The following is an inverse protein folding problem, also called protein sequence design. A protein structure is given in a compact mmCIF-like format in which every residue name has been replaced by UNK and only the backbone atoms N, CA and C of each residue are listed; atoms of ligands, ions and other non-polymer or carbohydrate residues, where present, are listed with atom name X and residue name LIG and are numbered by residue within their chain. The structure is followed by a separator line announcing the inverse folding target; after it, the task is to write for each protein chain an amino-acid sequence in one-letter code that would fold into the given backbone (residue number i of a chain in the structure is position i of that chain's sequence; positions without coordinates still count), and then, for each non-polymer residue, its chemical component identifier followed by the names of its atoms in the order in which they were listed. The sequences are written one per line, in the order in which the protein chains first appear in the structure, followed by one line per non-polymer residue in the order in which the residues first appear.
data_IF_399859461982
#
_entry.id   IF_399859461982
#
_cell.length_a   1.000
_cell.length_b   1.000
_cell.length_c   1.000
_cell.angle_alpha   90.00
_cell.angle_beta   90.00
_cell.angle_gamma   90.00
#
_symmetry.space_group_name_H-M   'P 1'
#
loop_
_entity.id
_entity.type
_entity.pdbx_description
1 polymer ?
#
# COMPACT_ATOMS: atom_id res chain seq x y z
N UNK A 1 117.77 65.64 -12.56
CA UNK A 1 117.69 66.82 -12.00
C UNK A 1 117.56 66.81 -10.79
N UNK A 2 116.47 67.05 -9.78
CA UNK A 2 115.93 67.64 -8.43
C UNK A 2 115.76 66.23 -7.99
N UNK A 3 115.63 64.98 -8.51
CA UNK A 3 115.40 63.62 -7.46
C UNK A 3 116.86 63.32 -7.30
N UNK A 4 117.37 63.38 -7.86
CA UNK A 4 118.84 62.89 -7.92
C UNK A 4 119.67 63.91 -6.89
N UNK A 5 119.24 65.31 -7.14
CA UNK A 5 119.72 66.18 -5.79
C UNK A 5 119.49 65.88 -5.00
N UNK A 6 118.17 65.55 -4.92
CA UNK A 6 117.39 64.87 -3.42
C UNK A 6 118.14 63.79 -2.37
N UNK A 7 118.45 62.68 -3.49
CA UNK A 7 119.16 61.81 -3.04
C UNK A 7 120.54 61.84 -2.67
N UNK A 8 120.90 62.62 -3.20
CA UNK A 8 122.79 63.22 -2.70
C UNK A 8 122.40 63.65 -0.88
N UNK A 9 121.21 64.53 -1.44
CA UNK A 9 121.16 65.58 0.44
C UNK A 9 120.68 64.43 1.16
N UNK A 10 119.83 63.44 0.87
CA UNK A 10 119.46 62.67 1.89
C UNK A 10 120.03 61.50 2.11
N UNK A 11 121.18 61.12 1.04
CA UNK A 11 122.39 60.46 1.34
C UNK A 11 123.58 60.92 2.77
N UNK A 12 123.50 62.34 2.48
CA UNK A 12 124.65 62.70 3.21
C UNK A 12 124.45 63.57 4.74
N UNK A 13 123.03 63.07 4.91
CA UNK A 13 122.90 63.53 6.64
C UNK A 13 123.68 63.49 7.41
N UNK A 14 123.95 64.26 8.24
CA UNK A 14 124.49 64.09 9.64
C UNK A 14 124.15 62.87 10.63
N UNK A 15 124.92 62.27 11.23
CA UNK A 15 124.45 61.08 12.42
C UNK A 15 123.88 61.57 13.93
N UNK A 16 123.82 62.82 13.94
CA UNK A 16 123.70 63.43 15.51
C UNK A 16 122.18 64.14 15.26
N UNK A 17 121.61 62.98 14.85
CA UNK A 17 119.57 63.33 14.40
C UNK A 17 118.86 62.75 15.37
N UNK A 18 117.61 63.06 15.64
CA UNK A 18 116.21 61.78 16.02
C UNK A 18 116.25 61.12 15.56
N UNK A 19 116.10 59.88 16.12
CA UNK A 19 116.45 58.35 15.77
C UNK A 19 114.73 58.56 14.52
N UNK A 20 113.86 59.29 15.04
CA UNK A 20 112.21 59.27 14.05
C UNK A 20 112.58 60.11 13.14
N UNK A 21 113.48 61.09 12.79
CA UNK A 21 113.61 61.75 11.71
C UNK A 21 115.12 61.12 10.49
N UNK A 22 115.76 60.16 11.19
CA UNK A 22 116.62 59.67 10.74
C UNK A 22 116.12 58.32 9.82
N UNK A 23 114.75 57.32 10.67
CA UNK A 23 113.88 56.49 10.01
C UNK A 23 113.30 57.25 8.73
N UNK A 24 112.72 58.53 8.94
CA UNK A 24 111.69 58.81 7.91
C UNK A 24 112.91 59.04 6.62
N UNK A 25 114.26 59.68 6.78
CA UNK A 25 115.31 60.12 5.78
C UNK A 25 115.58 58.33 5.01
N UNK A 26 115.53 57.38 6.11
CA UNK A 26 115.85 56.17 5.59
C UNK A 26 114.67 55.89 4.65
N UNK A 27 113.87 55.97 4.99
CA UNK A 27 112.54 55.53 4.21
C UNK A 27 112.72 56.50 2.60
N UNK A 28 112.63 57.48 2.92
CA UNK A 28 112.75 58.69 1.87
C UNK A 28 113.67 58.23 0.98
N UNK A 29 115.06 57.85 1.29
CA UNK A 29 116.00 57.56 0.32
C UNK A 29 115.65 56.42 -0.46
N UNK A 30 115.21 55.14 0.14
CA UNK A 30 114.81 54.06 -0.16
C UNK A 30 113.58 54.12 -1.22
N UNK A 31 112.83 54.78 -0.90
CA UNK A 31 111.78 55.27 -1.95
C UNK A 31 111.87 55.79 -3.06
N UNK A 32 113.44 56.79 -2.94
CA UNK A 32 113.69 57.42 -4.25
C UNK A 32 114.22 56.48 -5.11
N UNK A 33 114.77 56.02 -4.34
CA UNK A 33 115.62 54.73 -4.86
C UNK A 33 114.99 53.62 -6.01
N UNK A 34 114.09 53.22 -5.60
CA UNK A 34 112.81 52.16 -5.49
C UNK A 34 111.81 52.96 -6.69
N UNK A 35 111.87 54.02 -6.61
CA UNK A 35 110.84 55.17 -8.03
C UNK A 35 110.70 54.68 -9.26
N UNK A 36 111.80 54.34 -9.94
CA UNK A 36 112.09 53.37 -11.26
C UNK A 36 112.01 52.10 -11.66
N UNK A 37 111.72 51.22 -9.83
CA UNK A 37 110.98 49.94 -10.06
C UNK A 37 109.42 49.91 -9.92
N UNK A 38 108.82 51.05 -9.03
CA UNK A 38 107.98 51.12 -8.84
C UNK A 38 107.18 51.73 -10.01
N UNK A 39 107.80 53.23 -11.12
CA UNK A 39 107.36 53.21 -12.05
C UNK A 39 107.16 52.20 -13.60
N UNK A 40 108.01 51.22 -13.04
CA UNK A 40 108.05 49.65 -14.61
C UNK A 40 107.28 48.79 -14.07
N UNK A 41 107.11 48.48 -12.47
CA UNK A 41 105.67 48.07 -12.14
C UNK A 41 104.15 48.41 -12.11
N UNK A 42 103.93 50.05 -12.15
CA UNK A 42 102.89 50.26 -12.14
C UNK A 42 102.26 50.34 -13.79
N UNK A 43 103.57 50.50 -14.75
CA UNK A 43 103.62 50.82 -16.28
C UNK A 43 102.77 48.97 -16.70
N UNK A 44 103.81 47.88 -16.34
CA UNK A 44 103.31 46.27 -16.67
C UNK A 44 101.78 46.44 -16.25
N UNK A 45 101.34 46.69 -14.42
CA UNK A 45 100.21 46.53 -14.26
C UNK A 45 99.34 46.83 -14.95
N UNK A 46 99.48 48.21 -15.34
CA UNK A 46 98.62 48.54 -16.18
C UNK A 46 98.21 48.50 -17.41
N UNK A 47 99.65 47.95 -18.16
CA UNK A 47 99.18 47.15 -19.26
C UNK A 47 98.77 46.28 -19.48
N UNK A 48 98.75 45.34 -18.43
CA UNK A 48 97.67 44.01 -18.32
C UNK A 48 96.45 44.64 -18.12
N UNK A 49 96.40 45.64 -16.92
CA UNK A 49 94.82 45.77 -16.91
C UNK A 49 94.36 45.87 -18.25
N UNK A 50 94.83 47.59 -19.06
CA UNK A 50 93.91 48.31 -20.39
C UNK A 50 93.70 47.07 -21.07
N UNK A 51 94.45 45.96 -21.47
CA UNK A 51 94.41 44.87 -22.01
C UNK A 51 93.53 43.72 -21.92
N UNK A 52 93.06 43.25 -20.64
CA UNK A 52 91.93 42.32 -20.16
C UNK A 52 90.68 43.18 -19.61
N UNK A 53 90.83 44.69 -19.54
CA UNK A 53 89.73 45.04 -19.76
C UNK A 53 88.93 46.21 -21.04
N UNK A 54 89.80 45.54 -21.74
CA UNK A 54 89.71 46.22 -23.11
C UNK A 54 88.68 45.12 -24.02
N UNK A 55 87.61 45.52 -24.25
CA UNK A 55 86.58 44.28 -25.24
C UNK A 55 87.30 44.24 -26.66
N UNK A 56 87.60 43.43 -26.82
CA UNK A 56 88.34 43.23 -28.25
C UNK A 56 86.98 43.45 -29.81
N UNK A 57 85.63 43.09 -29.02
CA UNK A 57 84.37 43.80 -29.81
C UNK A 57 84.53 45.44 -29.75
N UNK A 58 84.71 45.60 -28.68
CA UNK A 58 84.46 47.29 -29.20
C UNK A 58 85.73 47.91 -29.62
N UNK A 59 86.97 47.54 -29.71
CA UNK A 59 88.40 48.28 -30.59
C UNK A 59 87.74 47.57 -31.92
N UNK A 60 87.45 46.20 -32.56
CA UNK A 60 86.99 46.03 -33.81
C UNK A 60 85.59 45.57 -33.94
N UNK A 61 84.69 46.47 -34.00
CA UNK A 61 83.39 46.35 -34.01
C UNK A 61 82.72 45.69 -35.16
N UNK A 62 84.16 46.47 -36.26
CA UNK A 62 83.12 45.45 -38.01
C UNK A 62 83.94 44.42 -38.00
N UNK A 63 84.56 43.65 -36.97
CA UNK A 63 84.68 41.99 -36.93
C UNK A 63 83.95 41.17 -36.89
N UNK A 64 82.71 41.92 -35.65
CA UNK A 64 81.74 41.52 -35.08
C UNK A 64 80.32 41.72 -35.34
N UNK A 65 80.67 43.12 -36.37
CA UNK A 65 79.48 43.39 -36.64
C UNK A 65 78.75 42.66 -38.09
N UNK A 66 77.53 41.77 -37.56
CA UNK A 66 76.97 40.93 -38.76
C UNK A 66 76.07 41.75 -39.62
N UNK A 67 77.31 42.17 -40.67
CA UNK A 67 76.38 42.65 -42.35
C UNK A 67 75.37 42.15 -42.55
N UNK A 68 73.60 42.24 -42.63
CA UNK A 68 73.40 41.76 -43.13
C UNK A 68 73.19 42.06 -44.56
N UNK A 69 73.03 41.15 -45.51
CA UNK A 69 72.90 41.57 -47.32
C UNK A 69 71.82 41.12 -47.40
N UNK A 70 70.40 41.92 -47.83
CA UNK A 70 69.18 41.69 -48.82
C UNK A 70 69.69 40.92 -50.22
N UNK A 71 69.84 39.70 -49.90
CA UNK A 71 69.58 38.50 -51.52
C UNK A 71 68.43 38.58 -52.23
N UNK A 72 67.67 38.51 -53.25
CA UNK A 72 66.63 37.86 -53.55
C UNK A 72 66.43 36.98 -53.81
N UNK A 73 66.89 35.90 -53.40
CA UNK A 73 66.68 34.81 -52.98
C UNK A 73 66.12 34.58 -51.61
N UNK A 74 66.84 35.08 -50.34
CA UNK A 74 65.95 35.06 -49.38
C UNK A 74 64.91 36.10 -49.43
N UNK A 75 64.57 36.90 -49.98
CA UNK A 75 63.47 37.93 -50.25
C UNK A 75 62.24 36.57 -50.68
N UNK A 76 62.88 36.30 -51.90
CA UNK A 76 61.94 35.36 -52.37
C UNK A 76 61.27 33.88 -51.50
N UNK A 77 62.03 33.55 -50.84
CA UNK A 77 61.91 32.48 -50.21
C UNK A 77 60.88 32.74 -48.59
N UNK A 78 60.99 33.93 -48.17
CA UNK A 78 60.26 35.05 -46.81
C UNK A 78 58.86 34.90 -48.27
N UNK A 79 58.88 35.65 -48.87
CA UNK A 79 57.78 35.93 -49.40
C UNK A 79 56.83 34.41 -50.29
N UNK A 80 57.29 33.56 -50.49
CA UNK A 80 56.86 31.89 -50.43
C UNK A 80 56.06 31.55 -49.40
N UNK A 81 57.37 31.75 -48.25
CA UNK A 81 56.41 31.26 -46.81
C UNK A 81 55.29 32.16 -46.23
N UNK A 82 55.96 33.34 -46.15
CA UNK A 82 54.14 34.07 -45.94
C UNK A 82 52.82 33.85 -46.59
N UNK A 83 52.98 33.73 -47.84
CA UNK A 83 52.15 33.40 -48.70
C UNK A 83 51.29 31.83 -48.52
N UNK A 84 52.41 30.82 -48.30
CA UNK A 84 52.24 29.59 -47.74
C UNK A 84 51.45 29.72 -46.20
N UNK A 85 51.85 30.54 -45.22
CA UNK A 85 51.19 30.73 -44.12
C UNK A 85 50.10 31.40 -44.32
N UNK A 86 49.84 32.60 -44.58
CA UNK A 86 48.49 32.89 -45.29
C UNK A 86 47.27 32.33 -45.92
N UNK A 87 47.98 31.29 -46.70
CA UNK A 87 46.66 30.85 -47.40
C UNK A 87 46.58 29.43 -46.47
N UNK A 88 47.11 28.65 -45.74
CA UNK A 88 46.74 27.68 -44.77
C UNK A 88 46.09 28.55 -43.59
N UNK A 89 46.26 29.19 -43.22
CA UNK A 89 45.76 30.18 -42.05
C UNK A 89 44.35 30.33 -42.75
N UNK A 90 43.73 31.09 -43.94
CA UNK A 90 42.55 31.38 -44.37
C UNK A 90 41.75 29.86 -44.65
N UNK A 91 42.65 28.65 -45.00
CA UNK A 91 42.25 27.28 -44.92
C UNK A 91 41.89 27.20 -43.98
N UNK A 92 42.38 26.81 -42.91
CA UNK A 92 41.85 26.60 -41.60
C UNK A 92 40.90 27.81 -40.80
N UNK A 93 40.60 28.82 -41.35
CA UNK A 93 39.84 30.11 -41.19
C UNK A 93 38.16 29.17 -41.51
N UNK A 94 38.41 28.68 -42.94
CA UNK A 94 37.18 28.26 -43.68
C UNK A 94 36.67 27.37 -43.04
N UNK A 95 37.76 26.28 -42.81
CA UNK A 95 37.47 25.01 -42.33
C UNK A 95 36.55 25.05 -40.84
N UNK A 96 37.17 25.86 -39.80
CA UNK A 96 36.79 26.27 -39.04
C UNK A 96 35.17 26.81 -39.17
N UNK A 97 35.01 27.40 -39.70
CA UNK A 97 33.50 27.81 -40.29
C UNK A 97 32.67 26.93 -40.74
N UNK A 98 32.99 26.10 -41.86
CA UNK A 98 32.22 25.05 -42.22
C UNK A 98 32.05 24.19 -40.88
N UNK A 99 33.29 23.69 -40.15
CA UNK A 99 32.57 22.83 -39.26
C UNK A 99 31.71 23.45 -37.82
N UNK A 100 31.51 24.45 -38.00
CA UNK A 100 30.74 25.38 -36.83
C UNK A 100 29.35 25.15 -37.69
N UNK A 101 28.95 25.75 -38.71
CA UNK A 101 28.24 25.59 -39.89
C UNK A 101 27.69 24.45 -39.68
N UNK A 102 28.33 23.09 -40.15
CA UNK A 102 27.93 21.58 -39.76
C UNK A 102 27.25 21.30 -38.50
N UNK A 103 27.99 21.42 -36.95
CA UNK A 103 27.72 21.88 -35.95
C UNK A 103 26.01 22.01 -35.58
N UNK A 104 25.84 23.27 -35.97
CA UNK A 104 24.73 24.12 -35.90
C UNK A 104 23.42 23.26 -36.73
N UNK A 105 23.70 22.46 -38.15
CA UNK A 105 23.01 22.04 -39.22
C UNK A 105 22.86 20.27 -38.44
N UNK A 106 23.96 19.33 -37.59
CA UNK A 106 23.36 18.66 -36.68
C UNK A 106 22.95 19.03 -35.50
N UNK A 107 23.16 20.12 -34.64
CA UNK A 107 21.85 20.42 -33.86
C UNK A 107 20.04 20.65 -34.40
N UNK A 108 20.17 21.06 -35.52
CA UNK A 108 19.06 21.04 -35.93
C UNK A 108 18.40 19.85 -36.10
N UNK A 109 19.38 18.94 -36.82
CA UNK A 109 18.38 17.83 -37.20
C UNK A 109 18.28 16.90 -35.40
N UNK A 110 18.75 16.30 -34.50
CA UNK A 110 19.06 16.02 -33.79
C UNK A 110 17.67 17.03 -33.16
N UNK A 111 17.66 18.53 -32.98
CA UNK A 111 15.88 19.06 -32.56
C UNK A 111 14.83 18.41 -33.03
N UNK A 112 14.96 18.50 -34.37
CA UNK A 112 13.55 17.58 -34.72
C UNK A 112 13.52 16.32 -34.41
N UNK A 113 14.34 15.59 -34.60
CA UNK A 113 14.56 14.28 -33.97
C UNK A 113 14.06 13.69 -32.87
N UNK A 114 14.24 14.88 -31.54
CA UNK A 114 14.10 15.10 -30.40
C UNK A 114 12.09 15.35 -30.33
N UNK A 115 11.96 16.05 -31.25
CA UNK A 115 10.44 16.20 -31.51
C UNK A 115 9.73 15.38 -32.23
N UNK A 116 10.22 14.62 -32.94
CA UNK A 116 9.91 13.41 -33.86
C UNK A 116 9.82 12.27 -33.14
N UNK A 117 10.75 11.81 -31.81
CA UNK A 117 10.13 11.02 -30.71
C UNK A 117 9.63 11.09 -29.71
N UNK A 118 9.14 12.02 -29.40
CA UNK A 118 8.30 13.14 -28.38
C UNK A 118 7.01 12.71 -28.97
N UNK A 119 6.54 12.88 -30.22
CA UNK A 119 5.12 12.31 -30.81
C UNK A 119 5.32 11.28 -30.92
N UNK A 120 6.28 9.89 -31.26
CA UNK A 120 6.30 8.82 -31.01
C UNK A 120 5.82 8.15 -30.25
N UNK A 121 6.69 8.91 -28.54
CA UNK A 121 6.15 8.53 -27.07
C UNK A 121 4.34 8.54 -27.19
N UNK A 122 4.38 9.56 -27.25
CA UNK A 122 2.89 10.50 -27.23
C UNK A 122 2.08 9.05 -27.43
N UNK A 123 2.35 8.73 -28.96
CA UNK A 123 1.13 7.81 -29.82
C UNK A 123 1.09 6.90 -29.31
N UNK A 124 2.04 6.06 -29.02
CA UNK A 124 3.03 4.62 -27.84
C UNK A 124 1.51 4.94 -26.53
N UNK A 125 1.86 6.07 -25.69
CA UNK A 125 1.04 5.87 -24.15
C UNK A 125 -0.23 6.08 -24.93
N UNK A 126 -0.43 6.71 -26.20
CA UNK A 126 -1.92 6.85 -26.05
C UNK A 126 -2.66 5.15 -26.65
N UNK A 127 -2.22 4.91 -27.21
CA UNK A 127 -2.54 3.25 -28.06
C UNK A 127 -2.41 2.27 -26.64
N UNK A 128 -1.54 2.73 -25.55
CA UNK A 128 -1.97 2.11 -24.38
C UNK A 128 -2.69 2.24 -23.62
N UNK A 129 -3.46 2.93 -23.25
CA UNK A 129 -4.14 3.92 -22.46
C UNK A 129 -5.58 3.25 -23.26
N UNK A 130 -5.43 3.61 -25.21
CA UNK A 130 -7.25 3.00 -25.68
C UNK A 130 -6.99 1.44 -25.20
N UNK A 131 -5.90 0.90 -25.24
CA UNK A 131 -5.98 -0.99 -25.05
C UNK A 131 -6.27 -1.79 -23.45
N UNK A 132 -5.56 -0.43 -22.70
CA UNK A 132 -6.41 -0.22 -21.49
C UNK A 132 -7.51 -0.72 -20.84
N UNK A 133 -8.40 0.76 -21.26
CA UNK A 133 -9.64 1.24 -21.16
C UNK A 133 -10.40 -0.46 -22.20
N UNK A 134 -10.02 -1.09 -22.78
CA UNK A 134 -10.18 -1.89 -24.05
C UNK A 134 -10.26 -3.42 -23.54
N UNK A 135 -9.52 -3.64 -22.45
CA UNK A 135 -8.86 -4.43 -21.78
C UNK A 135 -9.96 -4.68 -20.43
N UNK A 136 -9.90 -3.39 -20.22
CA UNK A 136 -10.86 -3.42 -18.75
C UNK A 136 -12.35 -3.21 -19.09
N UNK A 137 -12.61 -2.88 -19.78
CA UNK A 137 -14.40 -3.64 -20.90
C UNK A 137 -14.54 -4.96 -21.26
N UNK A 138 -13.62 -5.58 -21.17
CA UNK A 138 -13.16 -7.12 -21.68
C UNK A 138 -13.29 -7.81 -20.72
N UNK A 139 -12.57 -7.35 -19.39
CA UNK A 139 -12.80 -8.30 -18.10
C UNK A 139 -13.66 -8.06 -17.49
N UNK A 140 -14.79 -6.48 -17.71
CA UNK A 140 -15.94 -6.59 -16.55
C UNK A 140 -16.52 -7.31 -17.69
N UNK A 141 -16.83 -7.84 -19.02
CA UNK A 141 -17.77 -8.29 -19.50
C UNK A 141 -17.80 -9.72 -19.21
N UNK A 142 -16.65 -9.82 -18.99
CA UNK A 142 -16.43 -11.79 -18.80
C UNK A 142 -16.78 -12.15 -17.10
N UNK A 143 -16.17 -10.78 -16.75
CA UNK A 143 -16.89 -10.71 -14.64
C UNK A 143 -18.22 -10.62 -15.01
N UNK A 144 -19.17 -10.22 -15.19
CA UNK A 144 -20.79 -9.96 -15.53
C UNK A 144 -21.02 -11.88 -16.32
N UNK A 145 -20.47 -12.22 -17.15
CA UNK A 145 -21.06 -13.50 -17.64
C UNK A 145 -20.73 -14.22 -16.24
N UNK A 146 -19.54 -14.31 -15.98
CA UNK A 146 -19.25 -15.14 -14.62
C UNK A 146 -20.00 -14.98 -13.15
N UNK A 147 -20.52 -13.81 -13.24
CA UNK A 147 -21.88 -13.69 -12.22
C UNK A 147 -22.77 -14.23 -12.35
N UNK A 148 -23.44 -13.74 -14.00
CA UNK A 148 -24.29 -14.31 -14.67
C UNK A 148 -24.53 -16.28 -14.70
N UNK A 149 -23.22 -17.11 -15.33
CA UNK A 149 -23.46 -18.31 -14.64
C UNK A 149 -23.38 -18.89 -13.19
N UNK A 150 -22.65 -18.12 -12.14
CA UNK A 150 -23.03 -18.55 -10.97
C UNK A 150 -24.55 -18.40 -10.31
N UNK A 151 -24.94 -16.95 -10.70
CA UNK A 151 -26.50 -16.48 -10.29
C UNK A 151 -27.34 -17.76 -11.22
N UNK A 152 -26.96 -17.87 -12.35
CA UNK A 152 -27.83 -19.89 -12.98
C UNK A 152 -27.32 -21.03 -12.00
N UNK A 153 -26.42 -20.85 -11.43
CA UNK A 153 -25.78 -21.88 -11.29
C UNK A 153 -26.62 -22.47 -9.43
N UNK A 154 -26.36 -21.25 -8.90
CA UNK A 154 -27.14 -21.56 -7.78
C UNK A 154 -28.69 -21.45 -7.69
N UNK A 155 -29.26 -20.87 -8.79
CA UNK A 155 -30.79 -21.37 -9.31
C UNK A 155 -31.40 -22.54 -9.39
N UNK A 156 -30.49 -22.75 -10.34
CA UNK A 156 -30.34 -24.96 -10.49
C UNK A 156 -29.80 -25.46 -9.06
N UNK A 157 -29.60 -25.03 -8.29
CA UNK A 157 -29.31 -26.23 -7.03
C UNK A 157 -30.35 -25.36 -5.92
N UNK A 158 -31.09 -25.00 -6.41
CA UNK A 158 -32.70 -24.57 -5.39
C UNK A 158 -32.04 -23.61 -4.02
N UNK A 159 -30.86 -22.97 -4.56
CA UNK A 159 -30.55 -21.61 -3.29
C UNK A 159 -30.66 -20.55 -3.35
N UNK A 160 -31.98 -20.60 -3.12
CA UNK A 160 -32.61 -19.01 -3.03
C UNK A 160 -32.23 -17.59 -2.54
N UNK A 161 -31.44 -18.46 -1.52
CA UNK A 161 -31.05 -16.62 -0.80
C UNK A 161 -29.57 -16.53 -1.33
N UNK A 162 -29.51 -17.40 -1.53
CA UNK A 162 -27.61 -17.14 -2.22
C UNK A 162 -28.10 -16.43 -3.83
N UNK A 163 -29.05 -17.01 -4.65
CA UNK A 163 -29.18 -16.38 -5.81
C UNK A 163 -30.39 -14.78 -5.66
N UNK A 164 -30.55 -14.33 -4.15
CA UNK A 164 -31.30 -13.34 -3.82
C UNK A 164 -30.32 -11.89 -3.63
N UNK A 165 -29.18 -12.94 -2.67
CA UNK A 165 -28.19 -11.83 -2.78
C UNK A 165 -27.11 -11.29 -3.77
N UNK A 166 -27.52 -12.11 -4.59
CA UNK A 166 -26.67 -11.77 -5.93
C UNK A 166 -27.44 -11.10 -6.75
N UNK A 167 -28.70 -10.88 -6.58
CA UNK A 167 -29.77 -10.39 -7.41
C UNK A 167 -29.68 -8.78 -6.40
N UNK A 168 -29.69 -8.49 -5.12
CA UNK A 168 -29.63 -7.59 -4.32
C UNK A 168 -28.47 -6.23 -4.81
N UNK A 169 -27.67 -6.82 -5.28
CA UNK A 169 -25.83 -6.40 -5.26
C UNK A 169 -26.10 -5.61 -6.95
N UNK A 170 -26.78 -5.92 -7.52
CA UNK A 170 -27.23 -5.53 -8.72
C UNK A 170 -28.28 -4.13 -8.65
N UNK A 171 -27.94 -3.41 -8.33
CA UNK A 171 -29.27 -2.12 -7.94
C UNK A 171 -30.69 -2.21 -8.84
N UNK A 172 -30.86 -3.20 -8.84
CA UNK A 172 -32.68 -3.86 -9.03
C UNK A 172 -32.93 -4.07 -7.87
N UNK A 173 -33.90 -3.05 -7.77
CA UNK A 173 -34.51 -2.62 -6.24
C UNK A 173 -35.30 -2.98 -6.73
N UNK A 174 -35.96 -2.82 -7.64
CA UNK A 174 -37.66 -3.27 -8.23
C UNK A 174 -37.62 -4.53 -8.24
N UNK A 175 -37.15 -5.25 -8.66
CA UNK A 175 -36.93 -6.50 -9.05
C UNK A 175 -37.14 -7.65 -7.26
N UNK A 176 -36.06 -6.76 -6.49
CA UNK A 176 -36.20 -7.18 -4.97
C UNK A 176 -37.00 -6.53 -4.35
N UNK A 177 -37.88 -5.45 -4.28
CA UNK A 177 -39.45 -5.43 -4.62
C UNK A 177 -40.33 -6.45 -4.83
N UNK A 178 -40.45 -6.68 -5.94
CA UNK A 178 -40.72 -7.37 -6.51
C UNK A 178 -41.14 -9.08 -5.77
N UNK A 179 -40.30 -9.17 -5.93
CA UNK A 179 -40.09 -10.88 -5.09
C UNK A 179 -40.14 -10.72 -3.74
N UNK A 180 -39.91 -9.81 -2.91
CA UNK A 180 -40.40 -9.67 -1.64
C UNK A 180 -41.73 -9.47 -1.40
N UNK A 181 -42.50 -9.00 -2.37
CA UNK A 181 -43.83 -8.85 -2.46
C UNK A 181 -44.59 -10.06 -2.56
N UNK A 182 -44.07 -10.91 -3.43
CA UNK A 182 -44.65 -11.91 -3.92
C UNK A 182 -44.21 -13.50 -2.99
N UNK A 183 -42.86 -13.02 -1.94
CA UNK A 183 -42.95 -14.07 -0.88
C UNK A 183 -43.97 -13.36 0.20
N UNK A 184 -44.43 -12.22 0.36
CA UNK A 184 -45.11 -12.17 1.34
C UNK A 184 -46.78 -12.15 1.14
N UNK A 185 -46.50 -12.38 -0.03
CA UNK A 185 -48.23 -13.07 -0.67
C UNK A 185 -48.08 -14.64 -0.13
N UNK A 186 -47.10 -15.10 -0.74
CA UNK A 186 -47.00 -16.94 -0.57
C UNK A 186 -47.03 -16.97 1.00
N UNK A 187 -46.29 -16.18 1.84
CA UNK A 187 -46.40 -16.55 3.33
C UNK A 187 -47.37 -16.23 3.83
N UNK A 188 -48.90 -15.48 3.32
CA UNK A 188 -49.86 -14.39 4.35
C UNK A 188 -50.90 -16.04 3.32
N UNK A 189 -50.88 -16.53 2.05
CA UNK A 189 -51.40 -18.06 1.87
C UNK A 189 -51.07 -19.08 2.52
N UNK A 190 -49.95 -18.97 2.45
CA UNK A 190 -49.14 -20.44 3.62
C UNK A 190 -50.03 -20.40 5.20
N UNK A 191 -49.92 -19.30 5.81
CA UNK A 191 -50.51 -18.64 6.93
C UNK A 191 -52.35 -19.16 7.24
N UNK A 192 -52.57 -19.05 5.86
CA UNK A 192 -54.36 -19.01 5.76
C UNK A 192 -54.53 -20.96 5.66
N UNK A 193 -53.87 -21.48 4.80
CA UNK A 193 -53.67 -22.67 4.84
C UNK A 193 -53.80 -23.58 5.96
N UNK A 194 -52.23 -23.01 6.69
CA UNK A 194 -52.10 -23.60 8.05
C UNK A 194 -53.31 -23.14 9.13
N UNK A 195 -54.09 -22.07 8.89
CA UNK A 195 -55.09 -21.40 9.58
C UNK A 195 -56.39 -22.58 9.14
N UNK A 196 -56.75 -22.58 8.31
CA UNK A 196 -57.95 -23.42 7.77
C UNK A 196 -57.69 -25.11 7.88
N UNK A 197 -56.22 -25.53 8.12
CA UNK A 197 -55.85 -27.00 8.22
C UNK A 197 -56.18 -27.09 10.47
N UNK A 198 -55.93 -26.07 10.80
CA UNK A 198 -56.14 -26.22 12.58
C UNK A 198 -57.42 -25.82 13.02
N UNK A 199 -58.38 -25.30 12.03
CA UNK A 199 -59.35 -25.30 12.21
C UNK A 199 -60.19 -26.38 11.84
N UNK A 200 -60.10 -26.99 10.61
CA UNK A 200 -60.47 -28.41 10.36
C UNK A 200 -60.11 -29.54 11.64
N UNK A 201 -58.92 -29.32 11.83
CA UNK A 201 -58.59 -30.39 12.66
C UNK A 201 -58.76 -29.79 14.32
N UNK A 202 -59.29 -28.90 15.11
CA UNK A 202 -60.38 -28.43 15.91
C UNK A 202 -61.28 -28.60 15.87
N UNK A 203 -62.41 -28.72 14.79
CA UNK A 203 -63.38 -29.22 14.25
C UNK A 203 -63.69 -30.46 14.46
N UNK A 204 -62.80 -31.79 13.88
CA UNK A 204 -62.75 -32.31 13.89
C UNK A 204 -62.78 -33.34 15.15
N UNK A 205 -62.13 -33.07 16.58
CA UNK A 205 -61.27 -33.14 17.82
C UNK A 205 -62.66 -33.04 18.30
N UNK A 206 -63.35 -31.63 18.09
CA UNK A 206 -64.24 -31.61 18.70
C UNK A 206 -66.01 -32.37 18.43
N UNK A 207 -65.97 -33.18 17.30
CA UNK A 207 -66.67 -33.88 16.80
C UNK A 207 -66.67 -35.29 17.47
N UNK A 208 -65.56 -35.43 17.88
CA UNK A 208 -65.18 -36.65 18.30
C UNK A 208 -65.14 -36.13 19.72
N UNK A 209 -65.03 -35.21 20.61
CA UNK A 209 -65.05 -35.34 22.03
C UNK A 209 -66.72 -34.84 22.30
N UNK A 210 -67.44 -35.19 21.21
CA UNK A 210 -68.91 -34.66 21.26
C UNK A 210 -69.57 -35.90 20.89
N UNK A 211 -68.95 -36.88 20.19
CA UNK A 211 -69.50 -38.70 19.99
C UNK A 211 -69.01 -38.95 21.59
N UNK A 212 -68.22 -38.93 22.15
CA UNK A 212 -67.07 -39.60 23.36
C UNK A 212 -68.62 -39.71 24.30
N UNK A 213 -68.95 -38.11 24.55
CA UNK A 213 -70.11 -37.78 25.48
C UNK A 213 -71.05 -38.12 25.14
N UNK A 214 -71.69 -38.27 24.30
CA UNK A 214 -72.83 -38.59 23.35
C UNK A 214 -73.34 -40.36 23.79
N UNK A 215 -71.41 -41.23 23.57
CA UNK A 215 -71.76 -42.76 24.10
C UNK A 215 -71.83 -42.50 25.83
N UNK A 216 -70.92 -42.16 26.35
CA UNK A 216 -71.47 -42.00 27.85
C UNK A 216 -72.66 -41.74 28.35
N UNK A 217 -73.30 -40.83 27.93
CA UNK A 217 -74.84 -41.08 27.92
C UNK A 217 -75.98 -42.11 28.11
N UNK A 218 -75.36 -43.21 27.28
CA UNK A 218 -76.16 -44.43 26.77
C UNK A 218 -75.45 -45.42 27.85
N UNK A 219 -74.63 -45.20 28.97
CA UNK A 219 -75.20 -46.32 29.88
C UNK A 219 -76.28 -46.65 31.18
N UNK A 220 -77.40 -47.70 30.69
CA UNK A 220 -78.09 -48.03 31.64
C UNK A 220 -78.15 -48.41 33.06
N UNK A 221 -76.98 -48.54 33.71
CA UNK A 221 -76.26 -49.41 34.70
C UNK A 221 -75.42 -48.41 35.60
N UNK A 222 -75.54 -46.90 35.08
CA UNK A 222 -74.99 -46.12 36.36
C UNK A 222 -75.54 -46.21 37.59
N UNK A 223 -74.58 -46.15 38.34
CA UNK A 223 -74.46 -46.07 40.08
C UNK A 223 -74.70 -45.18 40.73
N UNK A 224 -76.09 -44.42 41.59
CA UNK A 224 -76.23 -42.96 41.62
C UNK A 224 -75.86 -42.81 43.16
N UNK A 225 -74.82 -41.56 42.98
CA UNK A 225 -74.57 -41.49 44.93
C UNK A 225 -75.58 -40.28 45.40
N UNK A 226 -75.86 -41.19 46.61
CA UNK A 226 -76.68 -40.44 47.37
C UNK A 226 -76.56 -40.19 49.21
N UNK A 227 -76.96 -38.97 49.65
CA UNK A 227 -76.63 -38.25 50.72
C UNK A 227 -77.77 -38.14 51.75
N UNK A 228 -77.33 -38.23 53.08
CA UNK A 228 -78.11 -38.07 54.18
C UNK A 228 -78.51 -36.84 54.67
N UNK A 229 -79.47 -36.26 54.72
CA UNK A 229 -79.31 -34.69 55.18
C UNK A 229 -79.16 -34.48 56.33
N UNK A 230 -79.48 -35.52 57.44
CA UNK A 230 -79.44 -35.85 58.67
C UNK A 230 -77.94 -35.70 59.74
N UNK A 231 -77.31 -36.47 58.90
CA UNK A 231 -75.74 -37.09 59.08
C UNK A 231 -74.81 -37.01 58.29
N UNK A 232 -75.04 -36.51 57.20
CA UNK A 232 -73.77 -36.33 55.83
C UNK A 232 -73.20 -37.07 55.45
N UNK A 233 -73.79 -38.76 55.70
CA UNK A 233 -72.95 -39.86 55.23
C UNK A 233 -73.60 -40.07 53.93
N UNK A 234 -72.45 -39.76 52.90
CA UNK A 234 -72.37 -40.13 51.44
C UNK A 234 -72.29 -41.83 51.28
N UNK A 235 -73.60 -42.07 50.16
CA UNK A 235 -73.21 -43.76 50.12
C UNK A 235 -72.79 -43.97 48.50
N UNK A 236 -71.38 -44.20 48.01
CA UNK A 236 -71.03 -43.98 46.77
C UNK A 236 -70.37 -45.49 46.42
N UNK A 237 -70.38 -45.84 44.96
CA UNK A 237 -69.94 -46.76 44.48
C UNK A 237 -70.49 -48.02 44.68
N UNK A 238 -70.00 -49.30 45.50
CA UNK A 238 -70.92 -50.52 44.98
C UNK A 238 -72.37 -51.05 46.00
N UNK A 239 -72.82 -50.45 46.92
CA UNK A 239 -73.78 -49.82 47.54
C UNK A 239 -74.14 -48.99 47.27
N UNK A 240 -74.40 -48.10 46.38
CA UNK A 240 -75.35 -47.18 45.62
C UNK A 240 -76.45 -47.68 44.77
N UNK A 241 -77.50 -47.01 44.55
CA UNK A 241 -78.68 -47.75 44.31
C UNK A 241 -78.18 -47.10 42.95
N UNK A 242 -79.01 -48.12 41.85
CA UNK A 242 -78.84 -48.01 40.54
C UNK A 242 -79.61 -47.01 40.12
N UNK A 243 -79.38 -46.19 38.93
CA UNK A 243 -80.52 -45.10 38.01
C UNK A 243 -81.67 -45.57 38.42
N UNK A 244 -82.36 -47.04 37.84
CA UNK A 244 -84.07 -46.80 38.00
C UNK A 244 -84.55 -47.36 39.34
N UNK A 245 -83.56 -47.78 40.31
CA UNK A 245 -83.97 -47.77 41.40
C UNK A 245 -84.12 -46.82 42.64
N UNK A 246 -82.76 -45.96 42.19
CA UNK A 246 -82.94 -45.03 43.23
C UNK A 246 -84.19 -44.21 43.20
N UNK A 247 -85.05 -44.16 43.02
CA UNK A 247 -86.13 -43.33 43.20
C UNK A 247 -87.07 -44.14 44.21
N UNK A 248 -87.15 -45.66 44.03
CA UNK A 248 -88.08 -46.69 45.21
C UNK A 248 -87.01 -46.37 46.19
N UNK A 249 -85.72 -46.40 46.55
CA UNK A 249 -84.85 -46.56 47.54
C UNK A 249 -85.13 -45.27 48.29
N UNK A 250 -85.08 -44.32 47.91
CA UNK A 250 -85.80 -42.75 48.30
C UNK A 250 -86.38 -42.69 49.03
N UNK A 251 -88.19 -43.61 48.36
CA UNK A 251 -89.10 -43.30 49.10
C UNK A 251 -89.30 -44.07 50.33
N UNK A 252 -88.55 -45.62 50.46
CA UNK A 252 -88.24 -46.56 51.50
C UNK A 252 -87.30 -45.84 52.44
N UNK A 253 -86.59 -44.93 52.30
CA UNK A 253 -85.76 -44.18 53.29
C UNK A 253 -85.80 -42.91 53.51
N UNK A 254 -86.53 -41.85 53.95
CA UNK A 254 -87.21 -40.39 54.30
C UNK A 254 -85.94 -40.27 54.45
N UNK A 255 -85.53 -38.73 54.07
CA UNK A 255 -84.27 -38.37 54.41
C UNK A 255 -82.74 -38.44 53.83
N UNK A 256 -83.11 -39.00 52.53
CA UNK A 256 -81.40 -39.06 51.44
C UNK A 256 -81.94 -38.41 50.44
N UNK A 257 -81.05 -37.63 49.68
CA UNK A 257 -80.95 -36.25 48.62
C UNK A 257 -79.57 -36.91 47.82
N UNK A 258 -79.90 -36.90 46.32
CA UNK A 258 -79.63 -37.07 45.22
C UNK A 258 -78.16 -35.81 44.83
N UNK A 259 -77.03 -36.45 45.08
CA UNK A 259 -75.96 -35.68 44.69
C UNK A 259 -75.72 -35.50 43.17
N UNK A 260 -75.49 -34.74 42.04
CA UNK A 260 -75.01 -34.58 40.99
C UNK A 260 -73.76 -34.43 41.14
N UNK A 261 -72.49 -35.71 41.07
CA UNK A 261 -71.27 -35.42 40.94
C UNK A 261 -70.69 -35.58 39.41
N UNK A 262 -70.42 -34.33 38.88
CA UNK A 262 -70.24 -33.82 37.58
C UNK A 262 -68.85 -32.83 36.91
N UNK A 263 -68.33 -33.31 38.37
CA UNK A 263 -67.30 -31.70 38.41
C UNK A 263 -65.97 -32.28 38.84
N UNK A 264 -65.95 -33.72 38.93
CA UNK A 264 -64.08 -34.51 39.20
C UNK A 264 -64.05 -34.92 37.72
N UNK A 265 -62.72 -34.28 36.95
CA UNK A 265 -61.79 -34.96 35.89
C UNK A 265 -61.69 -33.78 35.00
N UNK A 266 -61.44 -32.97 35.34
CA UNK A 266 -60.84 -31.99 34.00
C UNK A 266 -59.11 -31.51 34.51
N UNK A 267 -58.57 -32.28 34.82
CA UNK A 267 -56.86 -32.44 35.48
C UNK A 267 -55.97 -32.63 34.61
N UNK A 268 -55.90 -32.65 33.52
CA UNK A 268 -54.89 -33.05 32.45
C UNK A 268 -54.36 -31.93 31.35
N UNK A 269 -54.88 -30.59 31.83
CA UNK A 269 -54.48 -29.40 30.91
C UNK A 269 -53.49 -28.11 31.69
N UNK A 270 -52.69 -28.93 32.91
CA UNK A 270 -51.90 -28.16 33.56
C UNK A 270 -50.19 -28.21 33.40
N UNK A 271 -49.78 -29.04 32.41
CA UNK A 271 -48.71 -29.65 32.28
C UNK A 271 -47.52 -28.70 30.74
N UNK A 272 -48.04 -27.71 30.70
CA UNK A 272 -46.75 -27.14 29.83
C UNK A 272 -46.59 -25.14 29.89
N UNK A 273 -46.70 -24.96 30.92
CA UNK A 273 -46.50 -23.80 31.50
C UNK A 273 -45.35 -23.45 32.63
N UNK A 274 -44.58 -24.22 33.25
CA UNK A 274 -43.82 -24.01 34.23
C UNK A 274 -42.53 -24.38 34.15
N UNK A 275 -41.46 -24.61 33.37
CA UNK A 275 -40.38 -24.74 33.64
C UNK A 275 -39.27 -23.52 32.77
N UNK A 276 -39.51 -22.40 33.04
CA UNK A 276 -38.41 -21.47 32.89
C UNK A 276 -38.30 -20.84 33.88
N UNK A 277 -37.56 -20.53 35.20
CA UNK A 277 -36.56 -20.38 35.52
C UNK A 277 -35.43 -20.98 36.76
N UNK A 278 -34.14 -21.02 36.23
CA UNK A 278 -32.96 -21.01 37.27
C UNK A 278 -32.55 -22.55 37.67
N UNK A 279 -31.62 -23.34 37.31
CA UNK A 279 -30.56 -23.96 37.87
C UNK A 279 -29.52 -24.24 37.24
N UNK A 280 -28.21 -24.33 37.55
CA UNK A 280 -26.95 -24.64 37.23
C UNK A 280 -26.72 -25.83 36.39
N UNK A 281 -25.45 -24.90 35.84
CA UNK A 281 -25.32 -25.52 34.27
C UNK A 281 -24.40 -27.14 34.15
N UNK A 282 -24.18 -27.30 35.64
CA UNK A 282 -23.44 -28.57 35.48
C UNK A 282 -23.94 -30.04 36.31
N UNK A 283 -25.37 -30.07 36.12
CA UNK A 283 -26.05 -31.19 36.74
C UNK A 283 -26.18 -32.32 35.48
N UNK A 284 -25.13 -33.28 35.20
CA UNK A 284 -25.17 -34.54 34.76
C UNK A 284 -26.79 -35.05 34.06
N UNK A 285 -27.58 -34.61 34.32
CA UNK A 285 -29.09 -34.69 34.14
C UNK A 285 -29.71 -33.44 32.96
N UNK A 286 -28.86 -32.99 33.00
CA UNK A 286 -29.27 -31.73 31.84
C UNK A 286 -28.33 -31.98 30.62
N UNK A 287 -27.45 -32.33 30.62
CA UNK A 287 -26.14 -33.02 29.42
C UNK A 287 -26.69 -34.04 28.67
N UNK A 288 -27.48 -34.82 29.07
CA UNK A 288 -28.30 -36.01 28.82
C UNK A 288 -29.79 -35.49 28.05
N UNK A 289 -30.17 -34.51 28.63
CA UNK A 289 -31.27 -33.90 27.93
C UNK A 289 -31.02 -33.09 26.66
N UNK A 290 -29.61 -32.62 26.73
CA UNK A 290 -29.85 -31.50 25.69
C UNK A 290 -29.07 -32.36 24.36
N UNK A 291 -28.29 -33.30 24.42
CA UNK A 291 -27.99 -34.93 23.48
C UNK A 291 -29.05 -35.40 23.43
N UNK A 292 -30.22 -35.37 24.10
CA UNK A 292 -31.60 -36.01 23.18
C UNK A 292 -32.59 -34.87 22.68
N UNK A 293 -31.84 -33.69 23.11
CA UNK A 293 -32.95 -32.66 22.32
C UNK A 293 -32.28 -32.43 20.79
N UNK A 294 -30.79 -32.03 20.87
CA UNK A 294 -30.21 -31.84 19.39
C UNK A 294 -30.55 -32.96 18.35
N UNK A 295 -30.69 -33.98 18.65
CA UNK A 295 -31.14 -35.06 17.85
C UNK A 295 -32.91 -34.95 17.49
N UNK A 296 -33.90 -34.71 18.52
CA UNK A 296 -35.24 -33.98 17.87
C UNK A 296 -34.91 -32.76 17.21
N UNK A 297 -33.75 -32.08 17.17
CA UNK A 297 -34.27 -30.68 17.03
C UNK A 297 -33.60 -30.91 15.17
N UNK A 298 -33.06 -31.74 14.51
CA UNK A 298 -33.00 -32.02 13.30
C UNK A 298 -34.74 -32.61 12.59
N UNK A 299 -35.43 -32.95 13.38
CA UNK A 299 -36.59 -33.45 12.81
C UNK A 299 -37.72 -32.25 13.05
N UNK A 300 -37.91 -31.33 13.52
CA UNK A 300 -38.45 -30.20 14.19
C UNK A 300 -37.88 -29.06 13.11
N UNK A 301 -36.52 -28.86 12.83
CA UNK A 301 -36.57 -27.87 11.48
C UNK A 301 -37.11 -28.55 9.80
N UNK A 302 -37.64 -29.30 9.96
CA UNK A 302 -38.02 -30.07 8.44
C UNK A 302 -39.49 -29.97 8.57
N UNK A 303 -40.21 -29.16 9.86
CA UNK A 303 -41.52 -28.54 9.88
C UNK A 303 -41.46 -27.32 9.43
N UNK A 304 -40.48 -26.36 9.78
CA UNK A 304 -40.46 -24.93 9.21
C UNK A 304 -40.06 -25.12 8.14
N UNK A 305 -39.18 -25.98 6.94
CA UNK A 305 -39.56 -25.75 5.89
C UNK A 305 -40.09 -26.99 4.71
N UNK A 306 -41.63 -26.37 5.33
CA UNK A 306 -43.02 -26.77 4.64
C UNK A 306 -43.34 -25.81 3.66
N UNK A 307 -42.60 -25.95 2.33
CA UNK A 307 -43.12 -24.69 1.35
C UNK A 307 -44.61 -24.36 1.39
N UNK A 308 -45.36 -23.65 0.93
CA UNK A 308 -46.67 -23.40 0.32
C UNK A 308 -47.48 -25.05 -0.29
N UNK A 309 -46.44 -25.05 -1.38
CA UNK A 309 -46.63 -26.42 -2.21
C UNK A 309 -47.16 -27.49 -1.35
N UNK A 310 -46.05 -27.94 0.10
CA UNK A 310 -45.89 -29.41 0.61
C UNK A 310 -46.91 -29.28 1.43
N UNK A 311 -48.02 -28.29 2.05
CA UNK A 311 -48.47 -27.71 2.90
C UNK A 311 -50.12 -27.90 2.03
N UNK A 312 -50.39 -27.39 1.00
CA UNK A 312 -51.24 -27.38 0.24
C UNK A 312 -51.53 -29.12 -0.50
N UNK A 313 -50.71 -29.84 -0.89
CA UNK A 313 -50.60 -30.78 -1.42
C UNK A 313 -51.33 -32.31 -0.13
N UNK A 314 -50.34 -32.09 0.78
CA UNK A 314 -51.27 -32.75 1.82
C UNK A 314 -52.89 -33.07 2.16
N UNK A 315 -53.40 -32.15 1.35
CA UNK A 315 -55.26 -31.93 1.71
C UNK A 315 -55.50 -33.03 0.74
N UNK A 316 -56.21 -34.44 1.40
CA UNK A 316 -57.11 -34.89 0.79
C UNK A 316 -58.38 -35.05 1.78
#
# INVERSE_FOLDING_TARGET
ARIAARIEQVSSLVTDMSEKLRVQAQIELRALRCLNFQRQLRSEILSCIRRDTTLETAVNIKAYKRTKRQGLREARATEKLEKQQKLEAERKRRQKNQEFLNSVLSHGKEFKEFHRQNQAKLAKINKAIINYHANAEREQKKEQERIEKERMRRLMAEDEEGYRKLIDQKKDKRLAFLLSQTDEYICNLTQMVKQHKLEQATKKREEERRKKKQMRMQEPDRKVTVMETATGKKLSGENAPTVKQVQEWLIQHPGWELLDTDDEDDDDERDERREREGKDPNDPKTVIKKAKVEDDEYHKNSLEEQTYYSIAHTVH
#
